data_IF_281214371172
#
_entry.id   IF_281214371172
#
_cell.length_a   1.000
_cell.length_b   1.000
_cell.length_c   1.000
_cell.angle_alpha   90.00
_cell.angle_beta   90.00
_cell.angle_gamma   90.00
#
_symmetry.space_group_name_H-M   'P 1'
#
loop_
_entity.id
_entity.type
_entity.pdbx_description
1 polymer ?
#
# COMPACT_ATOMS: atom_id res chain seq x y z
N UNK A 1 19.51 -1.43 17.39
CA UNK A 1 19.78 -1.74 16.01
C UNK A 1 18.51 -1.81 15.36
N UNK A 2 18.42 -0.27 14.63
CA UNK A 2 17.00 0.03 13.81
C UNK A 2 16.59 -0.83 12.54
N UNK A 3 15.79 -1.36 12.70
CA UNK A 3 15.01 -1.92 11.36
C UNK A 3 14.69 -0.58 10.11
N UNK A 4 14.95 0.25 10.25
CA UNK A 4 14.92 1.60 9.36
C UNK A 4 15.46 1.05 8.17
N UNK A 5 17.43 0.83 8.16
CA UNK A 5 17.79 0.50 7.18
C UNK A 5 17.20 -0.59 6.12
N UNK A 6 16.42 -1.56 6.36
CA UNK A 6 15.78 -2.48 6.07
C UNK A 6 14.47 -2.39 5.02
N UNK A 7 13.81 -1.44 5.34
CA UNK A 7 12.39 -0.89 5.22
C UNK A 7 12.91 0.21 3.75
N UNK A 8 13.76 1.54 4.12
CA UNK A 8 14.64 2.10 3.23
C UNK A 8 15.02 1.15 1.79
N UNK A 9 15.53 -0.06 2.23
CA UNK A 9 16.22 -0.55 1.40
C UNK A 9 15.41 -1.41 0.03
N UNK A 10 14.61 -2.19 1.22
CA UNK A 10 13.49 -2.60 0.28
C UNK A 10 11.89 -1.77 -0.51
N UNK A 11 12.14 -0.58 0.10
CA UNK A 11 10.98 0.82 -0.56
C UNK A 11 12.37 0.98 -1.96
N UNK A 12 13.11 0.75 -1.98
CA UNK A 12 14.41 1.25 -3.25
C UNK A 12 13.85 -0.37 -4.13
N UNK A 13 14.19 -1.34 -3.76
CA UNK A 13 13.79 -2.30 -4.57
C UNK A 13 12.46 -2.34 -5.44
N UNK A 14 11.20 -2.37 -4.28
CA UNK A 14 9.96 -2.30 -5.12
C UNK A 14 9.82 -1.34 -5.92
N UNK A 15 10.12 -0.29 -5.60
CA UNK A 15 10.28 1.20 -6.76
C UNK A 15 11.10 0.80 -7.48
N UNK A 16 11.98 0.20 -7.89
CA UNK A 16 12.60 -0.52 -9.20
C UNK A 16 11.67 -1.25 -9.88
N UNK A 17 10.83 -2.15 -9.53
CA UNK A 17 10.36 -3.08 -10.60
C UNK A 17 8.54 -3.08 -10.10
N UNK A 18 8.11 -2.11 -9.27
CA UNK A 18 6.51 -1.76 -9.61
C UNK A 18 6.45 -0.69 -10.42
N UNK A 19 4.93 -0.44 -10.71
CA UNK A 19 4.37 0.75 -11.05
C UNK A 19 4.62 1.61 -9.81
N UNK A 20 4.81 3.11 -10.18
CA UNK A 20 5.02 3.73 -9.08
C UNK A 20 3.47 4.08 -8.38
N UNK A 21 2.26 3.89 -9.00
CA UNK A 21 0.82 3.82 -8.67
C UNK A 21 0.73 2.55 -7.76
N UNK A 22 1.55 1.81 -7.53
CA UNK A 22 0.65 0.74 -7.06
C UNK A 22 0.50 1.17 -5.45
N UNK A 23 -0.50 0.19 -5.20
CA UNK A 23 -0.99 1.09 -3.74
C UNK A 23 -0.34 0.30 -3.00
N UNK A 24 -0.13 1.03 -1.84
CA UNK A 24 0.18 0.71 0.01
C UNK A 24 -0.48 1.06 0.48
N UNK A 25 -0.37 0.58 1.79
CA UNK A 25 -1.09 0.40 2.89
C UNK A 25 -0.12 0.81 4.32
N UNK A 26 -0.53 1.98 4.85
CA UNK A 26 0.41 2.04 6.62
C UNK A 26 -1.09 1.63 7.13
N UNK A 27 -0.97 0.78 7.61
CA UNK A 27 -2.00 0.60 9.12
C UNK A 27 -1.46 0.54 10.61
N UNK A 28 -1.27 1.10 11.23
CA UNK A 28 -0.62 1.59 12.22
C UNK A 28 -1.89 1.00 13.18
N UNK A 29 -1.21 0.47 14.75
CA UNK A 29 -2.21 -0.08 15.28
C UNK A 29 -3.68 -0.44 15.46
N UNK A 30 -3.52 -1.39 14.37
CA UNK A 30 -4.67 -2.01 13.83
C UNK A 30 -5.76 -3.05 15.47
N UNK A 31 -6.66 -2.68 15.65
CA UNK A 31 -7.76 -3.36 16.21
C UNK A 31 -7.34 -2.92 17.62
N UNK A 32 -7.14 -1.66 17.78
CA UNK A 32 -6.40 -0.35 19.17
C UNK A 32 -7.52 0.98 18.68
N UNK A 33 -7.75 1.33 19.91
CA UNK A 33 -8.95 2.62 20.09
C UNK A 33 -7.79 4.19 18.98
N UNK A 34 -6.68 3.97 18.94
CA UNK A 34 -5.84 4.74 18.21
C UNK A 34 -5.31 4.19 17.06
N UNK A 35 -6.07 3.34 15.88
CA UNK A 35 -6.23 2.85 14.87
C UNK A 35 -6.29 3.79 13.60
N UNK A 36 -5.12 3.68 12.77
CA UNK A 36 -4.93 4.46 11.63
C UNK A 36 -4.81 3.90 10.48
N UNK A 37 -5.48 4.16 9.28
CA UNK A 37 -4.92 3.63 8.28
C UNK A 37 -5.12 4.72 7.01
N UNK A 38 -3.58 4.60 6.25
CA UNK A 38 -3.17 5.51 5.63
C UNK A 38 -3.23 4.84 4.20
N UNK A 39 -3.69 5.16 2.96
CA UNK A 39 -3.40 4.83 1.45
C UNK A 39 -2.90 5.86 0.89
N UNK A 40 -1.33 4.98 0.77
CA UNK A 40 -0.17 5.83 -0.52
C UNK A 40 -0.32 4.98 -1.60
N UNK A 41 0.89 5.50 -1.92
CA UNK A 41 1.37 4.71 -3.62
C UNK A 41 2.88 4.27 -3.54
N UNK A 42 3.44 3.28 -3.69
CA UNK A 42 4.79 3.48 -3.66
C UNK A 42 5.86 3.99 -4.34
N UNK A 43 5.71 5.13 -4.93
CA UNK A 43 6.00 6.50 -5.28
C UNK A 43 6.30 7.63 -3.75
N UNK A 44 4.76 7.81 -3.68
CA UNK A 44 4.65 8.60 -2.20
C UNK A 44 4.66 7.87 -1.13
N UNK A 45 5.14 6.93 -0.74
CA UNK A 45 5.56 6.24 0.61
C UNK A 45 6.56 6.44 1.25
N UNK A 46 6.64 7.16 2.36
CA UNK A 46 7.81 7.63 2.80
C UNK A 46 7.91 6.79 4.42
N UNK A 47 9.51 5.69 4.61
CA UNK A 47 9.76 5.31 5.16
C UNK A 47 9.84 5.81 6.56
N UNK A 48 10.34 7.10 6.77
CA UNK A 48 10.20 7.27 8.07
C UNK A 48 8.92 7.83 8.73
N UNK A 49 7.55 7.76 8.09
CA UNK A 49 6.23 7.62 8.35
C UNK A 49 5.67 6.29 9.71
N UNK A 50 6.83 5.11 9.41
CA UNK A 50 6.40 3.81 9.53
C UNK A 50 7.32 3.51 10.92
N UNK A 51 6.33 3.03 12.21
CA UNK A 51 6.93 2.82 13.50
C UNK A 51 6.77 1.31 13.54
N UNK A 52 7.13 0.92 15.09
CA UNK A 52 6.71 -0.49 15.01
C UNK A 52 5.46 -1.08 15.25
N UNK A 53 4.68 -0.18 15.19
CA UNK A 53 3.03 -0.60 15.62
C UNK A 53 2.55 -0.67 13.98
N UNK A 54 3.27 -0.49 13.00
CA UNK A 54 2.50 -0.13 11.73
C UNK A 54 2.91 -1.21 10.63
N UNK A 55 2.04 -1.80 10.21
CA UNK A 55 1.53 -2.74 9.37
C UNK A 55 2.09 -2.13 7.80
N UNK A 56 3.10 -2.52 6.87
CA UNK A 56 2.97 -1.76 5.77
C UNK A 56 2.43 -2.57 4.72
N UNK A 57 1.50 -2.81 4.01
CA UNK A 57 1.19 -3.44 2.77
C UNK A 57 1.14 -2.89 1.55
N UNK A 58 1.64 -4.00 0.64
CA UNK A 58 2.09 -3.14 -0.35
C UNK A 58 1.05 -4.46 -1.89
N UNK A 59 0.73 -3.44 -2.22
CA UNK A 59 0.05 -4.24 -3.64
C UNK A 59 0.54 -4.91 -4.54
N UNK A 60 -0.08 -5.90 -4.91
CA UNK A 60 0.10 -6.48 -6.61
C UNK A 60 0.23 -5.42 -7.67
N UNK A 61 0.98 -5.97 -8.87
CA UNK A 61 0.69 -5.10 -10.14
C UNK A 61 -0.46 -4.71 -10.16
N UNK A 62 -1.62 -5.68 -10.18
CA UNK A 62 -3.18 -5.40 -10.66
C UNK A 62 -4.13 -4.88 -9.44
N UNK A 63 -3.40 -4.53 -8.33
CA UNK A 63 -4.39 -4.05 -7.00
C UNK A 63 -4.20 -2.96 -7.56
N UNK A 64 -5.61 -2.42 -7.58
CA UNK A 64 -6.36 -0.96 -7.51
C UNK A 64 -6.86 -0.81 -6.24
N UNK A 65 -7.24 0.73 -6.08
CA UNK A 65 -8.08 1.60 -4.93
C UNK A 65 -8.95 2.39 -5.48
N UNK A 66 -10.42 1.89 -5.32
CA UNK A 66 -11.49 2.73 -5.27
C UNK A 66 -11.91 3.49 -4.28
N UNK A 67 -12.03 4.70 -4.36
CA UNK A 67 -13.70 5.54 -3.43
C UNK A 67 -14.26 5.05 -3.78
N UNK A 68 -14.94 4.90 -2.55
CA UNK A 68 -16.98 4.42 -2.57
C UNK A 68 -17.31 5.79 -2.20
N UNK A 69 -17.24 6.67 -2.42
CA UNK A 69 -17.78 7.87 -2.23
C UNK A 69 -17.93 7.85 -0.06
N UNK A 70 -18.78 7.93 0.20
CA UNK A 70 -19.33 8.21 1.59
C UNK A 70 -18.81 6.50 2.36
N UNK A 71 -18.98 5.94 1.71
CA UNK A 71 -18.21 4.64 2.61
C UNK A 71 -17.05 4.14 2.60
N UNK A 72 -16.14 5.26 2.28
CA UNK A 72 -14.64 5.13 2.25
C UNK A 72 -13.66 4.79 1.19
N UNK A 73 -12.68 4.30 1.56
CA UNK A 73 -11.52 3.87 0.72
C UNK A 73 -11.67 1.98 0.51
N UNK A 74 -11.15 1.63 -0.69
CA UNK A 74 -11.04 0.01 -0.53
C UNK A 74 -9.84 0.13 -1.46
N UNK A 75 -9.46 -0.96 -1.25
CA UNK A 75 -8.13 -1.66 -1.84
C UNK A 75 -8.30 -3.16 -2.34
N UNK A 76 -8.43 -3.61 -2.93
CA UNK A 76 -8.30 -4.79 -3.44
C UNK A 76 -7.57 -5.34 -4.84
N UNK A 77 -7.65 -6.69 -5.23
CA UNK A 77 -6.72 -6.80 -6.28
C UNK A 77 -7.80 -7.84 -7.39
N UNK A 78 -8.31 -7.53 -8.65
CA UNK A 78 -9.61 -8.05 -9.17
C UNK A 78 -8.75 -9.10 -9.55
N UNK A 79 -9.24 -10.61 -9.46
CA UNK A 79 -8.73 -12.20 -10.02
C UNK A 79 -9.79 -12.28 -11.00
N UNK A 80 -9.06 -12.36 -12.37
CA UNK A 80 -9.68 -12.60 -13.41
C UNK A 80 -10.25 -11.44 -14.60
N UNK A 81 -10.50 -11.90 -15.60
CA UNK A 81 -11.01 -11.07 -16.61
C UNK A 81 -10.67 -9.39 -17.20
N UNK A 82 -9.81 -9.21 -16.57
CA UNK A 82 -8.31 -7.68 -17.48
C UNK A 82 -8.08 -7.75 -18.57
N UNK A 83 -8.60 -9.21 -19.17
CA UNK A 83 -8.57 -9.62 -20.48
C UNK A 83 -9.38 -9.74 -21.36
N UNK A 84 -10.95 -9.45 -20.86
CA UNK A 84 -12.19 -9.51 -21.62
C UNK A 84 -12.83 -8.36 -21.93
N UNK A 85 -12.21 -7.03 -21.36
CA UNK A 85 -12.60 -6.01 -22.28
C UNK A 85 -11.73 -5.13 -22.94
N UNK A 86 -11.49 -5.31 -23.91
CA UNK A 86 -10.69 -4.63 -25.31
C UNK A 86 -12.21 -4.55 -26.33
N UNK A 87 -13.14 -3.41 -26.00
CA UNK A 87 -13.94 -3.21 -26.73
C UNK A 87 -13.24 -1.63 -27.25
#
# INVERSE_FOLDING_TARGET
QKRRHQLVEAMSILRAHRPGDTPVILARNLGRADERVRFTTIAACDPDEVDMLTLVMVGASSTRRISQGHSGEWVFTPRGYEGKNKR
#
